data_IF_883816457576
#
_entry.id   IF_883816457576
#
_cell.length_a   1.000
_cell.length_b   1.000
_cell.length_c   1.000
_cell.angle_alpha   90.00
_cell.angle_beta   90.00
_cell.angle_gamma   90.00
#
_symmetry.space_group_name_H-M   'P 1'
#
loop_
_entity.id
_entity.type
_entity.pdbx_description
1 polymer ?
#
# COMPACT_ATOMS: atom_id res chain seq x y z
N UNK A 1 -8.74 -16.30 18.26
CA UNK A 1 -8.30 -14.94 17.53
C UNK A 1 -8.96 -13.99 16.49
N UNK A 2 -8.95 -14.80 15.61
CA UNK A 2 -9.42 -13.73 13.91
C UNK A 2 -11.13 -14.17 14.60
N UNK A 3 -11.75 -14.95 14.46
CA UNK A 3 -12.74 -15.10 14.76
C UNK A 3 -13.88 -14.02 16.13
N UNK A 4 -12.81 -13.76 17.38
CA UNK A 4 -13.08 -12.91 17.91
C UNK A 4 -13.07 -11.48 17.49
N UNK A 5 -12.16 -11.08 16.94
CA UNK A 5 -11.86 -9.84 16.16
C UNK A 5 -13.18 -9.24 15.00
N UNK A 6 -13.58 -10.53 14.32
CA UNK A 6 -14.53 -10.83 13.19
C UNK A 6 -15.93 -10.37 14.18
N UNK A 7 -16.15 -10.54 15.37
CA UNK A 7 -17.73 -10.95 16.16
C UNK A 7 -17.09 -9.20 16.79
N UNK A 8 -15.99 -8.49 16.85
CA UNK A 8 -16.18 -7.52 17.74
C UNK A 8 -15.74 -8.04 19.23
N UNK A 9 -15.58 -9.22 19.86
CA UNK A 9 -15.10 -9.45 21.10
C UNK A 9 -13.43 -9.95 21.05
N UNK A 10 -13.02 -8.45 21.17
CA UNK A 10 -11.70 -8.10 21.86
C UNK A 10 -11.62 -8.74 23.14
N UNK A 11 -10.79 -9.97 23.69
CA UNK A 11 -9.98 -9.88 24.87
C UNK A 11 -8.94 -9.28 24.76
N UNK A 12 -8.19 -8.87 26.70
CA UNK A 12 -6.82 -8.51 26.29
C UNK A 12 -5.63 -9.38 25.86
N UNK A 13 -6.04 -11.09 25.63
CA UNK A 13 -4.88 -11.56 25.17
C UNK A 13 -5.14 -11.25 23.19
N UNK A 14 -6.35 -11.03 22.91
CA UNK A 14 -6.66 -11.27 21.39
C UNK A 14 -5.71 -9.38 21.13
N UNK A 15 -5.75 -8.82 21.96
CA UNK A 15 -4.75 -7.46 21.68
C UNK A 15 -3.58 -7.77 21.72
N UNK A 16 -3.28 -8.34 22.89
CA UNK A 16 -1.77 -9.01 23.59
C UNK A 16 -1.21 -9.78 22.06
N UNK A 17 -1.69 -10.53 21.21
CA UNK A 17 -1.58 -11.27 20.54
C UNK A 17 -1.12 -10.46 19.28
N UNK A 18 -2.03 -9.86 19.02
CA UNK A 18 -1.94 -8.81 17.73
C UNK A 18 -0.75 -7.66 18.41
N UNK A 19 -0.32 -7.18 19.31
CA UNK A 19 0.42 -5.76 19.55
C UNK A 19 1.65 -6.64 19.43
N UNK A 20 2.06 -7.89 19.87
CA UNK A 20 3.07 -8.47 19.48
C UNK A 20 3.80 -8.70 18.05
N UNK A 21 2.61 -8.60 17.05
CA UNK A 21 2.85 -8.89 15.81
C UNK A 21 3.62 -7.85 14.96
N UNK A 22 2.73 -6.38 16.12
CA UNK A 22 3.41 -4.89 15.44
C UNK A 22 5.14 -4.83 15.29
N UNK A 23 5.60 -4.83 13.96
CA UNK A 23 6.94 -4.53 13.88
C UNK A 23 7.55 -3.30 14.33
N UNK A 24 8.53 -2.73 15.25
CA UNK A 24 9.02 -1.80 14.86
C UNK A 24 10.14 -0.64 14.56
N UNK A 25 10.22 -1.76 12.96
CA UNK A 25 11.51 -1.45 12.01
C UNK A 25 11.07 -0.93 11.04
N UNK A 26 11.42 0.23 10.16
CA UNK A 26 11.00 0.37 8.82
C UNK A 26 11.12 -0.52 7.82
N UNK A 27 9.46 0.08 7.28
CA UNK A 27 9.04 -1.07 6.54
C UNK A 27 9.97 -1.99 5.38
N UNK A 28 10.68 -1.06 4.82
CA UNK A 28 12.25 -1.65 3.80
C UNK A 28 12.82 -2.59 4.30
N UNK A 29 12.90 -2.35 5.51
CA UNK A 29 14.55 -3.54 6.29
C UNK A 29 13.59 -4.51 6.49
N UNK A 30 12.34 -4.54 6.48
CA UNK A 30 11.20 -5.45 7.10
C UNK A 30 10.92 -6.49 6.07
N UNK A 31 10.93 -5.99 5.19
CA UNK A 31 10.83 -6.19 3.18
C UNK A 31 11.70 -7.50 3.17
N UNK A 32 12.90 -6.58 2.77
CA UNK A 32 14.15 -7.22 2.79
C UNK A 32 14.26 -8.20 3.67
N UNK A 33 13.84 -8.27 5.23
CA UNK A 33 14.23 -9.12 5.93
C UNK A 33 12.92 -10.50 5.48
N UNK A 34 12.56 -10.25 5.39
CA UNK A 34 10.47 -11.48 4.82
C UNK A 34 10.67 -12.30 3.62
N UNK A 35 12.05 -11.30 2.67
CA UNK A 35 12.16 -11.55 1.06
C UNK A 35 13.54 -12.24 1.42
N UNK A 36 14.42 -12.48 2.30
CA UNK A 36 15.77 -13.36 2.72
C UNK A 36 15.28 -14.93 3.68
N UNK A 37 14.05 -14.62 3.78
CA UNK A 37 13.38 -16.10 4.56
C UNK A 37 12.95 -17.05 3.45
N UNK A 38 12.80 -16.58 1.81
CA UNK A 38 12.28 -17.14 0.86
C UNK A 38 11.26 -17.12 0.67
N UNK A 39 10.57 -16.33 1.40
CA UNK A 39 8.90 -16.31 0.88
C UNK A 39 8.57 -15.47 0.05
N UNK A 40 7.55 -15.68 -0.72
CA UNK A 40 7.05 -15.08 -1.79
C UNK A 40 7.00 -13.21 -1.19
N UNK A 41 7.86 -12.45 -2.28
CA UNK A 41 7.96 -10.91 -1.79
C UNK A 41 6.28 -10.45 -1.11
N UNK A 42 6.10 -10.17 0.33
CA UNK A 42 5.25 -10.13 1.08
C UNK A 42 4.41 -9.00 0.63
N UNK A 43 2.85 -9.01 0.56
CA UNK A 43 1.79 -8.09 0.72
C UNK A 43 1.58 -6.55 1.52
N UNK A 44 1.73 -5.35 1.41
CA UNK A 44 1.26 -4.40 2.06
C UNK A 44 -0.59 -4.43 1.75
N UNK A 45 -1.40 -4.22 3.20
CA UNK A 45 -2.63 -3.33 2.66
C UNK A 45 -2.72 -2.59 3.90
N UNK A 46 -3.39 -1.26 2.98
CA UNK A 46 -3.59 0.02 3.53
C UNK A 46 -5.02 0.52 3.20
N UNK A 47 -5.79 1.23 4.28
CA UNK A 47 -7.13 1.24 4.36
C UNK A 47 -7.24 2.98 3.12
N UNK A 48 -6.51 3.35 2.49
CA UNK A 48 -6.25 4.32 1.42
C UNK A 48 -5.68 4.50 0.79
N UNK A 49 -6.07 4.94 -0.46
CA UNK A 49 -4.74 5.03 -1.53
C UNK A 49 -4.02 5.63 -1.89
N UNK A 50 -3.49 6.96 -1.09
CA UNK A 50 -2.82 7.66 -0.94
C UNK A 50 -1.22 7.07 -0.19
N UNK A 51 -1.94 5.99 0.88
CA UNK A 51 -0.76 5.02 1.23
C UNK A 51 -0.10 4.36 1.33
N UNK A 52 -1.27 3.54 0.22
CA UNK A 52 -0.66 2.02 -0.93
C UNK A 52 0.51 3.06 -1.91
N UNK A 53 0.07 4.26 -2.51
CA UNK A 53 0.83 4.60 -3.58
C UNK A 53 1.98 5.15 -2.88
N UNK A 54 2.59 5.86 -1.79
CA UNK A 54 3.58 5.80 -1.03
C UNK A 54 4.66 4.70 -0.65
N UNK A 55 3.72 4.13 -0.62
CA UNK A 55 4.88 2.86 -0.36
C UNK A 55 5.21 2.14 -1.50
N UNK A 56 3.95 1.85 -2.49
CA UNK A 56 4.75 1.76 -3.99
C UNK A 56 5.62 2.71 -4.73
N UNK A 57 5.93 3.54 -4.28
CA UNK A 57 6.29 4.32 -4.77
C UNK A 57 8.46 3.87 -4.93
N UNK A 58 8.06 3.88 -2.80
CA UNK A 58 9.63 4.07 -1.77
C UNK A 58 9.65 2.30 -2.60
N UNK A 59 9.22 1.47 -2.35
CA UNK A 59 9.02 -0.17 -2.86
C UNK A 59 10.03 -0.24 -4.38
N UNK A 60 9.47 0.90 -5.72
CA UNK A 60 10.11 0.45 -6.91
C UNK A 60 11.09 1.50 -6.76
N UNK A 61 11.09 2.28 -6.11
CA UNK A 61 12.51 3.09 -6.32
C UNK A 61 13.62 2.12 -5.69
N UNK A 62 13.34 1.39 -4.37
CA UNK A 62 14.32 0.52 -3.77
C UNK A 62 15.19 -0.63 -4.98
N UNK A 63 14.24 -1.15 -6.14
CA UNK A 63 14.61 -1.68 -7.27
C UNK A 63 16.01 -1.28 -7.81
N UNK A 64 17.00 -2.11 -8.13
CA UNK A 64 18.22 -1.42 -9.30
C UNK A 64 17.63 -1.59 -10.30
N UNK A 65 16.07 -1.55 -11.21
CA UNK A 65 16.00 -1.39 -12.52
C UNK A 65 15.76 -0.70 -13.27
N UNK A 66 15.50 -0.49 -14.53
CA UNK A 66 15.47 1.06 -14.87
C UNK A 66 13.33 1.15 -14.98
N UNK A 67 13.76 2.62 -14.18
CA UNK A 67 11.97 2.79 -13.98
C UNK A 67 11.77 3.29 -15.29
N UNK A 68 10.26 2.83 -15.65
CA UNK A 68 9.96 3.55 -17.24
C UNK A 68 8.84 4.38 -16.40
N UNK A 69 8.82 5.54 -17.22
CA UNK A 69 8.13 6.34 -17.19
C UNK A 69 6.32 6.68 -18.04
N UNK A 70 5.10 6.33 -17.65
CA UNK A 70 4.24 6.60 -18.87
C UNK A 70 3.31 7.34 -18.05
N UNK A 71 3.00 8.07 -19.49
CA UNK A 71 2.21 9.25 -19.46
C UNK A 71 0.40 9.22 -19.46
N UNK A 72 -0.17 9.32 -18.12
CA UNK A 72 -1.37 9.40 -18.68
C UNK A 72 -2.21 10.33 -19.84
N UNK A 73 -2.72 9.61 -20.97
CA UNK A 73 -3.30 10.07 -21.96
C UNK A 73 -4.92 10.48 -22.30
N UNK A 74 -5.52 9.64 -21.00
CA UNK A 74 -6.83 10.06 -20.79
C UNK A 74 -7.06 10.15 -19.41
N UNK A 75 -8.04 10.82 -18.52
CA UNK A 75 -8.55 10.67 -17.60
C UNK A 75 -9.88 10.50 -17.77
N UNK A 76 -10.42 9.46 -16.62
CA UNK A 76 -12.25 8.53 -16.29
C UNK A 76 -12.52 9.35 -14.90
N UNK A 77 -13.57 9.88 -15.16
CA UNK A 77 -14.50 10.45 -14.56
C UNK A 77 -15.03 9.48 -13.19
N UNK A 78 -16.06 10.16 -12.28
CA UNK A 78 -16.89 9.21 -11.42
C UNK A 78 -17.79 8.11 -11.99
N UNK A 79 -17.85 8.79 -13.49
CA UNK A 79 -19.62 8.50 -14.65
C UNK A 79 -18.66 7.55 -15.21
N UNK A 80 -17.42 7.16 -15.36
CA UNK A 80 -16.52 6.43 -16.49
C UNK A 80 -16.55 7.30 -18.08
N UNK A 81 -17.10 8.53 -17.76
CA UNK A 81 -16.24 9.09 -19.14
C UNK A 81 -15.26 9.42 -19.26
N UNK A 82 -14.28 9.67 -20.53
CA UNK A 82 -13.41 9.46 -21.01
C UNK A 82 -12.50 11.12 -21.56
N UNK A 83 -11.57 11.80 -21.26
CA UNK A 83 -11.29 13.21 -21.42
C UNK A 83 -9.73 13.01 -21.69
N UNK A 84 -9.20 13.54 -22.30
CA UNK A 84 -7.82 14.29 -22.73
C UNK A 84 -7.14 14.57 -21.92
N UNK A 85 -6.19 13.74 -21.29
CA UNK A 85 -5.12 14.58 -19.75
C UNK A 85 -4.72 15.86 -20.63
N UNK A 86 -4.91 17.22 -19.74
CA UNK A 86 -4.60 18.07 -19.73
C UNK A 86 -3.68 18.61 -18.76
N UNK A 87 -2.32 18.72 -18.50
CA UNK A 87 -1.52 18.88 -16.84
C UNK A 87 -2.03 20.46 -16.58
N UNK A 88 -2.71 21.47 -17.49
CA UNK A 88 -3.07 22.62 -17.05
C UNK A 88 -4.18 22.32 -16.06
N UNK A 89 -5.03 21.05 -15.95
CA UNK A 89 -6.71 21.28 -15.24
C UNK A 89 -6.26 19.74 -13.74
N UNK A 90 -5.18 20.18 -13.37
CA UNK A 90 -4.63 19.43 -12.02
C UNK A 90 -5.40 20.57 -10.70
N UNK A 91 -5.64 21.23 -10.96
CA UNK A 91 -6.39 22.29 -9.83
C UNK A 91 -7.42 21.66 -9.44
N UNK A 92 -8.45 21.08 -9.83
CA UNK A 92 -10.12 20.54 -9.81
C UNK A 92 -10.14 19.06 -8.60
N UNK A 93 -8.71 18.42 -8.92
CA UNK A 93 -8.87 17.36 -8.83
C UNK A 93 -8.71 16.63 -7.35
N UNK A 94 -9.09 17.48 -6.00
CA UNK A 94 -8.26 17.48 -4.29
C UNK A 94 -9.63 17.54 -3.30
#
# INVERSE_FOLDING_TARGET
>A
MLDSVSHGCLTDETIDSLKSRVFKVPIQEKYKELESEGTNPPICLFPKLDACQKINELMLESLETKTIELACVDVVDECGSTAKFDKKTRKKIR
#
